data_IF_175128733456
#
_entry.id   IF_175128733456
#
_cell.length_a   1.000
_cell.length_b   1.000
_cell.length_c   1.000
_cell.angle_alpha   90.00
_cell.angle_beta   90.00
_cell.angle_gamma   90.00
#
_symmetry.space_group_name_H-M   'P 1'
#
loop_
_entity.id
_entity.type
_entity.pdbx_description
1 polymer ?
#
# COMPACT_ATOMS: atom_id res chain seq x y z
N UNK A 1 26.28 -8.78 48.87
CA UNK A 1 27.45 -7.78 48.90
C UNK A 1 28.94 -8.85 47.62
N UNK A 2 29.43 -8.03 47.29
CA UNK A 2 30.22 -8.14 46.28
C UNK A 2 30.01 -7.95 45.16
N UNK A 3 30.27 -7.00 43.81
CA UNK A 3 31.61 -5.84 43.42
C UNK A 3 31.92 -5.92 41.82
N UNK A 4 31.58 -4.68 40.96
CA UNK A 4 32.02 -4.21 40.25
C UNK A 4 33.01 -5.29 39.07
N UNK A 5 32.52 -5.26 38.05
CA UNK A 5 33.46 -4.03 37.54
C UNK A 5 33.02 -3.38 35.63
N UNK A 6 32.87 -2.31 35.63
CA UNK A 6 32.51 -1.10 34.43
C UNK A 6 34.27 -1.90 33.73
N UNK A 7 33.47 -1.46 32.53
CA UNK A 7 35.06 -1.13 31.44
C UNK A 7 34.56 0.01 30.42
N UNK A 8 35.06 1.01 30.59
CA UNK A 8 34.81 2.40 30.07
C UNK A 8 36.15 2.98 29.37
N UNK A 9 36.45 2.67 27.81
CA UNK A 9 37.38 2.63 27.01
C UNK A 9 37.09 3.82 25.96
N UNK A 10 37.59 5.11 26.32
CA UNK A 10 37.30 6.58 25.18
C UNK A 10 38.48 6.75 24.65
N UNK A 11 39.21 7.45 23.42
CA UNK A 11 40.10 8.13 23.00
C UNK A 11 40.29 7.78 21.62
N UNK A 12 40.41 8.32 20.30
CA UNK A 12 40.23 9.92 20.39
C UNK A 12 41.14 9.76 18.39
N UNK A 13 40.73 11.03 18.22
CA UNK A 13 41.74 12.00 16.99
C UNK A 13 41.17 11.71 15.58
N UNK A 14 40.62 13.25 15.17
CA UNK A 14 40.72 13.67 13.91
C UNK A 14 42.08 14.61 13.77
N UNK A 15 42.50 15.08 12.81
CA UNK A 15 41.48 15.70 11.42
C UNK A 15 42.25 15.32 10.11
N UNK A 16 42.04 16.49 8.79
CA UNK A 16 43.01 16.82 7.63
C UNK A 16 42.17 16.35 6.47
N UNK A 17 41.06 17.75 6.14
CA UNK A 17 41.50 18.45 5.09
C UNK A 17 42.24 18.14 3.77
N UNK A 18 41.45 18.14 2.47
CA UNK A 18 42.06 19.43 1.71
C UNK A 18 41.02 19.51 0.76
N UNK A 19 41.15 21.18 0.27
CA UNK A 19 40.03 21.88 -0.74
C UNK A 19 40.81 21.69 -1.79
N UNK A 20 39.95 22.13 -2.66
CA UNK A 20 40.26 23.52 -3.92
C UNK A 20 40.37 22.10 -5.23
N UNK A 21 40.24 22.24 -6.56
CA UNK A 21 40.21 23.76 -7.34
C UNK A 21 38.78 24.07 -8.38
N UNK A 22 38.20 25.11 -8.54
CA UNK A 22 37.67 25.63 -9.90
C UNK A 22 38.66 25.23 -11.34
N UNK A 23 37.68 24.75 -12.26
CA UNK A 23 38.55 25.77 -13.45
C UNK A 23 37.13 26.02 -14.79
N UNK A 24 37.02 27.61 -14.63
CA UNK A 24 36.16 27.76 -15.50
C UNK A 24 36.94 28.17 -17.00
N UNK A 25 36.63 27.68 -18.18
CA UNK A 25 37.12 28.22 -19.37
C UNK A 25 36.24 28.13 -20.22
N UNK A 26 35.71 29.28 -21.17
CA UNK A 26 34.55 29.76 -22.23
C UNK A 26 35.38 29.45 -23.65
N UNK A 27 34.09 28.95 -24.72
CA UNK A 27 34.52 28.99 -26.04
C UNK A 27 35.79 29.42 -26.86
N UNK A 28 35.47 28.97 -28.10
CA UNK A 28 35.16 29.72 -29.02
C UNK A 28 33.65 29.24 -29.99
N UNK A 29 33.30 30.35 -30.83
CA UNK A 29 32.35 30.03 -31.87
C UNK A 29 33.32 29.53 -33.06
N UNK A 30 32.63 28.45 -33.48
CA UNK A 30 32.95 28.15 -35.55
C UNK A 30 31.48 28.00 -36.12
N UNK A 31 32.38 29.02 -37.19
CA UNK A 31 31.06 29.62 -38.30
C UNK A 31 30.76 28.57 -39.38
N UNK A 32 29.51 28.41 -39.81
CA UNK A 32 28.84 27.23 -40.65
C UNK A 32 29.33 27.73 -42.18
N UNK A 33 28.99 26.51 -43.23
CA UNK A 33 28.36 26.77 -44.62
C UNK A 33 27.84 25.54 -44.92
N UNK A 34 26.35 25.93 -45.46
CA UNK A 34 25.58 26.16 -46.45
C UNK A 34 25.08 25.12 -47.36
N UNK A 35 23.78 25.25 -47.51
CA UNK A 35 22.95 24.34 -48.83
C UNK A 35 23.28 23.01 -49.01
N UNK A 36 21.92 22.61 -49.20
CA UNK A 36 21.69 21.48 -49.62
C UNK A 36 20.61 20.44 -49.37
N UNK A 37 19.51 20.28 -50.08
CA UNK A 37 18.55 18.57 -50.28
C UNK A 37 18.36 17.77 -49.64
N UNK A 38 16.66 16.83 -49.88
CA UNK A 38 15.58 16.99 -48.49
C UNK A 38 15.53 16.30 -47.62
N UNK A 39 15.01 16.81 -46.44
CA UNK A 39 14.80 15.89 -45.49
C UNK A 39 12.99 15.38 -45.75
N UNK A 40 13.04 14.45 -46.57
CA UNK A 40 12.42 13.31 -46.57
C UNK A 40 11.61 13.17 -45.38
N UNK A 41 9.64 13.27 -46.06
CA UNK A 41 8.77 13.08 -44.90
C UNK A 41 8.96 11.77 -43.54
N UNK A 42 9.37 12.38 -42.83
CA UNK A 42 9.48 12.30 -41.64
C UNK A 42 7.66 11.91 -41.61
N UNK A 43 7.35 10.68 -41.54
CA UNK A 43 5.60 9.87 -41.24
C UNK A 43 5.72 9.85 -39.68
N UNK A 44 4.91 11.25 -39.25
CA UNK A 44 4.78 11.01 -37.52
C UNK A 44 3.71 9.68 -37.34
N UNK A 45 4.46 8.37 -37.20
CA UNK A 45 4.09 7.48 -36.27
C UNK A 45 3.43 7.72 -35.28
N UNK A 46 2.30 8.12 -35.31
CA UNK A 46 1.00 8.08 -34.20
C UNK A 46 0.82 7.15 -33.01
N UNK A 47 2.36 7.10 -32.39
CA UNK A 47 2.74 5.78 -31.66
C UNK A 47 1.43 6.77 -30.10
N UNK A 48 0.32 5.97 -30.23
CA UNK A 48 -0.51 6.49 -29.26
C UNK A 48 0.46 5.81 -28.04
N UNK A 49 0.68 6.52 -27.18
CA UNK A 49 0.96 6.10 -25.72
C UNK A 49 0.30 5.01 -25.02
N UNK A 50 0.27 4.29 -24.38
CA UNK A 50 -0.21 3.23 -23.49
C UNK A 50 -0.76 4.27 -22.58
N UNK A 51 -2.05 4.61 -22.08
CA UNK A 51 -2.95 5.00 -21.40
C UNK A 51 -1.93 4.78 -19.86
N UNK A 52 -1.79 6.06 -19.03
CA UNK A 52 -0.94 6.79 -17.89
C UNK A 52 -1.92 5.66 -17.08
N UNK A 53 -1.50 5.21 -16.56
CA UNK A 53 -2.16 4.39 -15.16
C UNK A 53 -2.68 5.38 -14.58
N UNK A 54 -3.58 5.79 -13.41
CA UNK A 54 -3.77 5.61 -12.35
C UNK A 54 -2.84 5.73 -11.11
N UNK A 55 -2.15 6.90 -10.23
CA UNK A 55 -1.29 6.79 -9.21
C UNK A 55 -2.46 5.40 -8.31
N UNK A 56 -1.64 5.06 -7.73
CA UNK A 56 -2.28 3.95 -6.78
C UNK A 56 -2.75 4.13 -5.76
N UNK A 57 -2.20 5.44 -4.73
CA UNK A 57 -3.37 6.53 -3.53
C UNK A 57 -4.50 7.07 -4.29
N UNK A 58 -4.91 7.11 -5.05
CA UNK A 58 -5.92 7.72 -5.69
C UNK A 58 -7.39 6.79 -5.61
N UNK A 59 -8.29 7.71 -4.97
CA UNK A 59 -9.89 6.85 -4.83
C UNK A 59 -9.94 5.89 -6.23
N UNK A 60 -10.46 4.83 -5.83
CA UNK A 60 -10.92 4.10 -6.89
C UNK A 60 -12.13 4.37 -7.40
N UNK A 61 -12.74 4.45 -8.49
CA UNK A 61 -13.90 4.65 -9.29
C UNK A 61 -15.01 3.32 -8.53
N UNK A 62 -15.98 3.80 -7.79
CA UNK A 62 -16.72 2.59 -7.19
C UNK A 62 -17.06 1.74 -8.28
N UNK A 63 -17.39 1.48 -9.61
CA UNK A 63 -17.14 0.42 -10.21
C UNK A 63 -15.93 -0.27 -10.97
N UNK A 64 -15.20 -0.03 -10.40
CA UNK A 64 -13.78 -0.17 -10.67
C UNK A 64 -13.39 -0.95 -9.49
N UNK A 65 -13.73 -0.56 -8.15
CA UNK A 65 -13.87 -1.19 -6.66
C UNK A 65 -14.33 -2.43 -6.55
N UNK A 66 -15.80 -1.96 -7.19
CA UNK A 66 -16.57 -3.54 -7.29
C UNK A 66 -16.26 -4.58 -8.08
N UNK A 67 -15.49 -4.47 -9.09
CA UNK A 67 -14.84 -5.22 -10.15
C UNK A 67 -13.83 -5.71 -9.00
N UNK A 68 -12.80 -5.07 -8.31
CA UNK A 68 -11.54 -5.67 -8.16
C UNK A 68 -11.37 -6.23 -6.83
N UNK A 69 -12.83 -5.98 -6.17
CA UNK A 69 -13.21 -6.41 -4.99
C UNK A 69 -13.90 -7.44 -4.59
N UNK A 70 -14.68 -7.88 -5.60
CA UNK A 70 -15.35 -9.56 -5.76
C UNK A 70 -14.80 -10.09 -5.62
N UNK A 71 -13.22 -10.85 -6.05
CA UNK A 71 -12.81 -11.81 -5.78
C UNK A 71 -12.44 -11.72 -4.36
N UNK A 72 -11.87 -10.87 -3.98
CA UNK A 72 -11.38 -10.90 -2.48
C UNK A 72 -12.34 -10.44 -1.55
N UNK A 73 -13.86 -10.12 -1.83
CA UNK A 73 -14.90 -10.76 -0.96
C UNK A 73 -15.12 -11.92 -0.78
N UNK A 74 -14.86 -12.49 -1.93
CA UNK A 74 -15.11 -14.03 -2.13
C UNK A 74 -14.21 -14.64 -1.08
N UNK A 75 -12.54 -14.25 -1.03
CA UNK A 75 -11.90 -14.65 -0.47
C UNK A 75 -11.60 -14.04 1.20
N UNK A 76 -13.14 -13.51 1.90
CA UNK A 76 -13.36 -13.40 2.77
C UNK A 76 -13.00 -11.88 3.15
N UNK A 77 -12.45 -11.13 2.48
CA UNK A 77 -12.45 -9.74 2.90
C UNK A 77 -13.69 -9.00 2.87
N UNK A 78 -13.47 -7.69 3.87
CA UNK A 78 -14.68 -7.30 4.07
C UNK A 78 -14.52 -5.64 3.70
N UNK A 79 -15.71 -4.42 2.89
CA UNK A 79 -15.62 -2.95 3.60
C UNK A 79 -15.74 -2.75 4.93
N UNK A 80 -14.85 -2.29 5.46
CA UNK A 80 -15.71 -1.46 7.64
C UNK A 80 -15.62 -0.24 7.24
N UNK A 81 -16.55 0.31 8.31
CA UNK A 81 -15.88 1.60 8.89
C UNK A 81 -14.44 1.50 9.25
N UNK A 82 -13.91 3.08 9.26
CA UNK A 82 -12.58 3.32 10.56
C UNK A 82 -13.61 3.46 11.22
N UNK A 83 -12.91 3.27 12.74
CA UNK A 83 -13.43 3.19 14.10
C UNK A 83 -13.74 4.79 14.46
N UNK A 84 -12.91 5.68 13.71
CA UNK A 84 -13.35 7.04 14.19
C UNK A 84 -13.46 8.21 13.43
N UNK A 85 -14.38 7.38 12.41
CA UNK A 85 -15.56 7.77 11.50
C UNK A 85 -16.57 8.53 12.52
N UNK A 86 -16.89 9.45 12.64
CA UNK A 86 -17.81 10.69 12.82
C UNK A 86 -19.45 10.28 11.75
N UNK A 87 -19.16 9.71 10.70
CA UNK A 87 -20.40 9.41 10.05
C UNK A 87 -20.97 8.31 10.64
N UNK A 88 -22.12 8.50 11.28
CA UNK A 88 -23.27 7.56 11.38
C UNK A 88 -23.67 6.71 10.65
N UNK A 89 -23.74 5.42 10.77
CA UNK A 89 -24.28 4.06 9.42
C UNK A 89 -25.06 5.53 8.59
N UNK A 90 -24.81 5.71 7.77
CA UNK A 90 -25.66 6.58 6.23
C UNK A 90 -26.48 5.32 5.45
N UNK A 91 -27.80 5.68 6.03
CA UNK A 91 -28.35 4.29 4.73
C UNK A 91 -27.62 4.89 3.43
N UNK A 92 -27.46 3.57 2.49
CA UNK A 92 -27.56 3.73 1.50
C UNK A 92 -28.77 4.09 0.47
N UNK A 93 -28.35 5.66 0.02
CA UNK A 93 -28.69 6.23 -0.82
C UNK A 93 -28.30 5.59 -2.56
N UNK A 94 -28.62 5.23 -2.57
CA UNK A 94 -28.47 4.00 -3.89
C UNK A 94 -27.34 4.37 -4.80
N UNK A 95 -26.41 3.90 -4.91
CA UNK A 95 -25.34 3.51 -6.45
C UNK A 95 -24.28 3.67 -6.38
N UNK A 96 -23.25 4.55 -5.15
CA UNK A 96 -22.01 4.75 -5.19
C UNK A 96 -21.21 4.13 -3.39
N UNK A 97 -20.42 3.69 -3.87
CA UNK A 97 -19.63 2.74 -3.19
C UNK A 97 -18.86 3.75 -2.42
N UNK A 98 -19.04 4.55 -1.32
CA UNK A 98 -18.20 5.58 -0.62
C UNK A 98 -17.07 4.72 -0.08
N UNK A 99 -15.95 4.87 -0.81
CA UNK A 99 -14.90 4.21 -0.01
C UNK A 99 -13.98 5.65 0.83
N UNK A 100 -14.36 6.18 1.09
CA UNK A 100 -13.74 7.53 2.38
C UNK A 100 -14.25 7.05 3.71
N UNK A 101 -13.58 7.22 4.86
CA UNK A 101 -14.30 6.40 6.22
C UNK A 101 -13.91 5.04 5.86
N UNK A 102 -13.53 4.47 5.05
CA UNK A 102 -13.38 2.55 4.90
C UNK A 102 -12.22 2.39 4.91
N UNK A 103 -11.87 1.22 5.50
CA UNK A 103 -10.70 0.15 5.15
C UNK A 103 -11.05 -1.08 4.88
N UNK A 104 -10.24 -1.50 4.50
CA UNK A 104 -10.40 -3.10 4.10
C UNK A 104 -10.12 -4.30 5.32
N UNK A 105 -10.88 -5.07 5.54
CA UNK A 105 -10.41 -6.06 6.80
C UNK A 105 -10.33 -7.52 6.22
N UNK A 106 -9.56 -8.69 6.79
CA UNK A 106 -9.33 -10.05 6.74
C UNK A 106 -9.13 -10.20 8.24
N UNK A 107 -9.59 -11.39 8.38
CA UNK A 107 -9.08 -12.33 9.27
C UNK A 107 -8.39 -13.60 8.66
N UNK A 108 -7.33 -14.02 9.13
CA UNK A 108 -6.44 -15.27 8.93
C UNK A 108 -6.59 -16.21 10.19
N UNK A 109 -6.37 -16.98 9.85
CA UNK A 109 -6.77 -18.31 11.28
C UNK A 109 -5.68 -19.15 10.89
N UNK A 110 -4.34 -19.11 12.11
CA UNK A 110 -3.75 -20.23 12.23
C UNK A 110 -3.29 -21.03 13.33
N UNK A 111 -3.24 -22.10 13.00
CA UNK A 111 -3.08 -23.53 14.07
C UNK A 111 -2.21 -22.78 15.74
N UNK A 112 -2.98 -24.27 16.57
CA UNK A 112 -2.30 -23.31 17.89
C UNK A 112 -0.99 -24.12 17.80
N UNK A 113 -0.02 -23.92 18.79
CA UNK A 113 0.99 -24.16 19.32
C UNK A 113 2.19 -23.31 18.04
N UNK A 114 3.74 -23.78 18.35
CA UNK A 114 4.79 -23.47 17.96
C UNK A 114 4.86 -23.44 16.33
N UNK A 115 3.75 -24.02 15.34
CA UNK A 115 4.23 -24.13 14.16
C UNK A 115 3.13 -23.20 13.56
N UNK A 116 2.14 -23.09 13.93
CA UNK A 116 1.05 -21.89 13.80
C UNK A 116 1.31 -20.75 14.03
N UNK A 117 1.87 -20.98 14.71
CA UNK A 117 2.81 -19.08 15.71
C UNK A 117 4.14 -18.81 14.77
N UNK A 118 4.65 -19.94 13.61
CA UNK A 118 5.88 -19.66 13.22
C UNK A 118 5.68 -19.47 11.89
N UNK A 119 4.26 -19.89 11.52
CA UNK A 119 3.71 -19.55 10.24
C UNK A 119 2.77 -18.38 10.41
N UNK A 120 2.45 -17.92 11.16
CA UNK A 120 1.68 -16.96 11.53
C UNK A 120 2.81 -15.47 11.40
N UNK A 121 3.57 -15.41 11.97
CA UNK A 121 5.14 -14.71 12.14
C UNK A 121 5.82 -14.41 10.54
N UNK A 122 5.58 -15.58 10.02
CA UNK A 122 6.27 -15.90 8.31
C UNK A 122 5.63 -15.15 7.43
N UNK A 123 4.38 -15.01 7.51
CA UNK A 123 2.86 -14.54 6.75
C UNK A 123 3.25 -12.99 7.05
N UNK A 124 3.35 -12.64 8.35
CA UNK A 124 3.35 -11.32 9.25
C UNK A 124 4.73 -10.52 8.13
N UNK A 125 5.63 -11.45 8.40
CA UNK A 125 7.21 -10.71 7.49
C UNK A 125 6.72 -10.60 6.23
N UNK A 126 6.24 -11.37 5.12
CA UNK A 126 6.34 -11.27 3.57
C UNK A 126 5.16 -10.36 3.39
N UNK A 127 3.94 -9.85 4.38
CA UNK A 127 2.95 -9.04 4.15
C UNK A 127 4.08 -7.49 4.45
N UNK A 128 4.39 -7.54 5.39
CA UNK A 128 5.30 -6.24 5.55
C UNK A 128 5.98 -5.69 4.54
N UNK A 129 6.58 -6.37 3.77
CA UNK A 129 7.32 -6.10 2.75
C UNK A 129 6.60 -5.64 1.62
N UNK A 130 5.17 -6.07 1.13
CA UNK A 130 4.65 -5.27 -0.07
C UNK A 130 4.10 -3.74 0.53
N UNK A 131 3.68 -3.70 1.75
CA UNK A 131 3.30 -2.37 2.18
C UNK A 131 2.67 -2.32 4.04
N UNK A 132 2.40 -1.09 4.38
CA UNK A 132 2.47 -1.08 5.84
C UNK A 132 1.35 -1.32 6.13
N UNK A 133 0.23 -2.14 6.22
CA UNK A 133 -1.44 -2.50 6.90
C UNK A 133 -1.15 -2.16 8.60
N UNK A 134 -2.26 -1.95 8.95
CA UNK A 134 -2.19 -2.19 10.58
C UNK A 134 -2.58 -3.92 10.68
N UNK A 135 -1.71 -4.25 11.56
CA UNK A 135 -2.07 -6.24 11.91
C UNK A 135 -2.29 -5.89 13.60
N UNK A 136 -3.43 -7.11 13.76
CA UNK A 136 -3.91 -7.09 15.23
C UNK A 136 -3.43 -8.49 15.02
N UNK A 137 -2.43 -9.43 16.45
CA UNK A 137 -2.07 -11.26 16.54
C UNK A 137 -3.13 -11.36 17.70
N UNK A 138 -3.60 -11.92 18.03
CA UNK A 138 -4.31 -12.34 19.29
C UNK A 138 -4.60 -13.76 19.26
N UNK A 139 -4.71 -14.75 20.21
CA UNK A 139 -5.06 -15.99 20.78
C UNK A 139 -7.15 -15.90 20.46
N UNK A 140 -7.14 -17.04 19.52
CA UNK A 140 -8.71 -17.22 18.95
C UNK A 140 -9.56 -17.07 20.46
N UNK A 141 -9.26 -17.28 21.30
CA UNK A 141 -10.15 -16.96 22.57
C UNK A 141 -10.38 -15.83 22.79
N UNK A 142 -9.23 -15.03 22.76
CA UNK A 142 -9.34 -13.40 23.27
C UNK A 142 -10.28 -12.77 22.01
N UNK A 143 -10.49 -13.42 20.82
CA UNK A 143 -11.09 -12.19 19.76
C UNK A 143 -12.41 -12.14 20.37
N UNK A 144 -13.13 -11.06 20.03
CA UNK A 144 -14.22 -11.06 20.23
C UNK A 144 -15.02 -10.02 18.67
N UNK A 145 -15.55 -10.91 18.37
CA UNK A 145 -16.04 -10.30 16.84
C UNK A 145 -16.82 -9.05 16.70
N UNK A 146 -15.94 -8.41 15.61
CA UNK A 146 -16.65 -7.08 15.75
C UNK A 146 -17.70 -7.43 14.30
N UNK A 147 -17.22 -7.97 13.29
CA UNK A 147 -17.64 -7.50 12.16
C UNK A 147 -17.82 -9.18 11.69
N UNK A 148 -16.74 -9.75 11.71
CA UNK A 148 -16.24 -10.79 10.99
C UNK A 148 -16.12 -12.15 11.65
N UNK A 149 -17.03 -13.15 11.58
CA UNK A 149 -16.91 -14.77 12.68
C UNK A 149 -15.52 -15.66 11.95
N UNK A 150 -14.85 -15.96 12.99
CA UNK A 150 -14.07 -17.25 12.31
C UNK A 150 -14.57 -18.40 12.26
N UNK A 151 -14.01 -18.83 11.19
CA UNK A 151 -14.44 -20.41 10.59
C UNK A 151 -14.22 -21.57 11.38
N UNK A 152 -13.26 -21.22 11.97
CA UNK A 152 -12.83 -22.75 13.02
C UNK A 152 -13.33 -22.72 14.41
N UNK A 153 -13.44 -23.76 15.33
CA UNK A 153 -13.64 -23.78 16.96
C UNK A 153 -12.16 -22.69 16.84
N UNK A 154 -12.32 -22.45 18.02
CA UNK A 154 -11.58 -21.02 18.43
C UNK A 154 -10.28 -21.47 19.21
N UNK A 155 -9.18 -22.71 18.64
CA UNK A 155 -7.87 -22.75 19.00
C UNK A 155 -7.42 -22.45 17.47
N UNK A 156 -5.93 -21.11 18.27
CA UNK A 156 -4.93 -20.74 17.68
C UNK A 156 -4.65 -19.63 17.82
N UNK A 157 -4.09 -18.84 16.60
CA UNK A 157 -4.06 -17.31 16.22
C UNK A 157 -4.96 -16.75 15.87
N UNK A 158 -5.12 -15.68 15.44
CA UNK A 158 -6.43 -14.93 14.42
C UNK A 158 -5.79 -14.11 14.52
N UNK A 159 -5.18 -13.55 12.84
CA UNK A 159 -4.34 -12.69 12.85
C UNK A 159 -5.31 -11.33 11.91
N UNK A 160 -5.53 -10.01 12.39
CA UNK A 160 -6.80 -9.39 11.74
C UNK A 160 -5.56 -8.45 10.97
N UNK A 161 -5.84 -8.48 9.73
CA UNK A 161 -5.32 -7.35 8.67
C UNK A 161 -6.34 -6.38 8.19
N UNK A 162 -5.75 -5.28 8.55
CA UNK A 162 -6.47 -3.96 7.78
C UNK A 162 -5.90 -3.09 7.20
N UNK A 163 -6.43 -2.54 5.95
CA UNK A 163 -5.70 -1.21 5.61
C UNK A 163 -6.32 -0.04 4.84
N UNK A 164 -5.80 1.17 4.78
CA UNK A 164 -6.78 1.93 4.07
C UNK A 164 -5.57 3.06 3.76
N UNK A 165 -5.59 4.30 2.76
CA UNK A 165 -5.13 4.96 2.75
C UNK A 165 -5.26 6.38 3.49
N UNK A 166 -4.35 6.96 4.47
CA UNK A 166 -4.89 7.92 4.95
C UNK A 166 -5.30 9.65 4.79
N UNK A 167 -4.39 9.72 3.66
CA UNK A 167 -4.55 10.41 2.52
C UNK A 167 -4.41 10.39 1.00
N UNK A 168 -5.89 9.84 0.58
CA UNK A 168 -5.89 9.56 -0.62
C UNK A 168 -5.55 11.09 -1.72
N UNK A 169 -5.35 10.71 -2.41
CA UNK A 169 -5.78 11.46 -3.70
C UNK A 169 -6.69 11.64 -4.16
N UNK A 170 -7.57 12.66 -4.86
CA UNK A 170 -8.97 12.94 -5.38
C UNK A 170 -8.93 12.52 -6.54
N UNK A 171 -10.50 11.60 -7.31
CA UNK A 171 -10.66 10.72 -8.47
C UNK A 171 -9.86 11.92 -9.48
N UNK A 172 -9.41 11.41 -10.22
CA UNK A 172 -9.46 11.91 -11.81
C UNK A 172 -10.74 13.02 -12.16
N UNK A 173 -10.93 14.10 -12.40
CA UNK A 173 -11.68 15.10 -12.44
C UNK A 173 -12.47 14.34 -14.21
N UNK A 174 -13.65 13.95 -14.01
CA UNK A 174 -14.47 12.83 -14.71
C UNK A 174 -14.84 14.50 -16.07
N UNK A 175 -15.00 15.55 -15.47
CA UNK A 175 -15.53 16.35 -16.27
C UNK A 175 -14.22 17.67 -16.01
N UNK A 176 -13.59 18.60 -17.02
CA UNK A 176 -12.91 19.46 -17.22
C UNK A 176 -13.34 20.51 -16.67
N UNK A 177 -14.01 20.90 -15.39
CA UNK A 177 -14.74 22.09 -15.28
C UNK A 177 -15.21 22.22 -14.13
N UNK A 178 -15.54 21.23 -12.92
CA UNK A 178 -15.83 21.91 -11.51
C UNK A 178 -14.04 21.72 -10.50
N UNK A 179 -13.49 22.85 -11.13
CA UNK A 179 -12.77 23.30 -9.97
C UNK A 179 -13.23 23.93 -8.65
N UNK A 180 -13.85 23.29 -8.03
CA UNK A 180 -14.75 23.97 -7.09
C UNK A 180 -14.93 23.70 -5.80
N UNK A 181 -14.79 22.19 -5.68
CA UNK A 181 -14.81 22.01 -3.42
C UNK A 181 -13.06 21.52 -3.44
N UNK A 182 -12.43 22.91 -2.66
CA UNK A 182 -11.01 22.14 -1.72
C UNK A 182 -12.11 20.86 -0.71
N UNK A 183 -12.57 19.98 -1.03
CA UNK A 183 -13.04 19.09 -0.09
C UNK A 183 -12.29 17.96 0.36
N UNK A 184 -11.83 18.59 1.71
CA UNK A 184 -10.67 18.02 2.44
C UNK A 184 -10.97 16.32 2.70
N UNK A 185 -10.01 15.31 1.57
CA UNK A 185 -9.97 13.73 1.80
C UNK A 185 -9.70 13.89 2.59
N UNK A 186 -10.82 12.69 2.84
CA UNK A 186 -10.59 11.98 4.11
C UNK A 186 -10.25 10.32 4.25
N UNK A 187 -9.86 9.84 4.99
CA UNK A 187 -8.92 8.77 4.96
C UNK A 187 -10.01 7.68 3.93
N UNK A 188 -9.63 6.39 3.15
CA UNK A 188 -10.25 5.56 2.67
C UNK A 188 -9.61 4.82 2.03
N UNK A 189 -10.18 3.68 0.87
CA UNK A 189 -9.90 2.84 0.56
C UNK A 189 -9.09 2.73 -1.17
N UNK A 190 -7.84 2.74 -1.33
CA UNK A 190 -7.65 2.85 -2.84
C UNK A 190 -7.23 1.62 -3.48
N UNK A 191 -6.53 1.85 -4.90
CA UNK A 191 -5.73 0.80 -5.21
C UNK A 191 -4.65 0.17 -4.71
N UNK A 192 -4.02 0.83 -3.87
CA UNK A 192 -2.93 0.25 -3.18
C UNK A 192 -3.29 -0.64 -2.30
N UNK A 193 -4.43 -0.46 -1.34
CA UNK A 193 -5.18 -0.80 -0.49
C UNK A 193 -5.42 -2.23 -1.23
N UNK A 194 -6.02 -1.85 -2.33
CA UNK A 194 -6.87 -3.59 -2.87
C UNK A 194 -5.57 -4.53 -3.04
N UNK A 195 -4.60 -3.56 -3.97
CA UNK A 195 -3.10 -4.29 -4.04
C UNK A 195 -2.34 -5.21 -2.60
N UNK A 196 -2.92 -4.75 -1.52
CA UNK A 196 -2.18 -5.20 -0.72
C UNK A 196 -2.98 -6.09 -0.28
N UNK A 197 -4.61 -6.38 -0.41
CA UNK A 197 -5.06 -7.58 -0.30
C UNK A 197 -5.13 -8.84 -0.92
N UNK A 198 -4.77 -8.22 -2.72
CA UNK A 198 -4.93 -9.17 -3.41
C UNK A 198 -3.32 -9.69 -3.03
N UNK A 199 -2.05 -9.32 -2.60
CA UNK A 199 -0.60 -10.14 -2.68
C UNK A 199 -1.17 -10.61 -0.82
N UNK A 200 -2.20 -10.42 -0.01
CA UNK A 200 -2.03 -10.92 1.19
C UNK A 200 -2.66 -12.06 1.10
N UNK A 201 -3.63 -12.60 0.23
CA UNK A 201 -4.17 -13.71 -0.53
C UNK A 201 -3.62 -14.56 -1.03
N UNK A 202 -2.15 -14.32 -1.82
CA UNK A 202 -1.25 -14.84 -2.53
C UNK A 202 -0.50 -14.94 -1.90
N UNK A 203 0.26 -14.63 -0.71
CA UNK A 203 1.10 -14.99 0.40
C UNK A 203 0.42 -16.35 1.80
N UNK A 204 -0.65 -15.75 1.75
CA UNK A 204 -1.55 -16.53 2.27
C UNK A 204 -1.74 -18.43 1.72
N UNK A 205 -2.36 -18.33 0.67
CA UNK A 205 -2.12 -19.42 -0.42
C UNK A 205 -0.84 -20.20 -0.10
N UNK A 206 0.40 -19.52 -0.20
CA UNK A 206 1.99 -19.97 -0.49
C UNK A 206 2.08 -20.93 1.00
N UNK A 207 1.43 -19.30 2.12
CA UNK A 207 1.81 -20.45 3.01
C UNK A 207 1.16 -22.01 4.05
N UNK A 208 -0.49 -21.45 3.14
CA UNK A 208 -1.50 -22.63 3.51
C UNK A 208 -0.94 -23.79 3.02
N UNK A 209 -0.79 -23.46 1.63
CA UNK A 209 -0.17 -24.26 0.51
C UNK A 209 0.93 -25.05 0.80
N UNK A 210 1.38 -25.27 1.70
CA UNK A 210 2.31 -26.33 2.20
C UNK A 210 1.90 -27.46 3.18
N UNK A 211 1.03 -27.06 3.57
CA UNK A 211 0.19 -27.85 4.53
C UNK A 211 -1.24 -28.65 3.74
N UNK A 212 -0.74 -29.28 2.96
CA UNK A 212 -2.30 -30.05 1.92
C UNK A 212 -2.73 -31.09 3.27
N UNK A 213 -3.73 -30.67 3.79
CA UNK A 213 -4.99 -31.66 4.24
C UNK A 213 -5.33 -32.29 2.79
#
# INVERSE_FOLDING_TARGET
MSRRTLASLSSGLLPGSNKSSMSLIANPISVKPVVGIPARSASTSSSTAPPKRPSPYRLIPAHTFLAQFAPLHVAGWRLDLLPTSPAAPQTAEAGMVDLQDRRLVRLYEFESGKQGWKECMRFMHRLGEVHHPKILVMPAQDYIPTTITPTSPQSGYILEVSTHTHTPLPAPPANIGQAGSKEKMRPGVTSKDVRLAEAAEEIWRDNSGGGAV
#
